data_IF_351621408903
#
_entry.id   IF_351621408903
#
_cell.length_a   1.000
_cell.length_b   1.000
_cell.length_c   1.000
_cell.angle_alpha   90.00
_cell.angle_beta   90.00
_cell.angle_gamma   90.00
#
_symmetry.space_group_name_H-M   'P 1'
#
loop_
_entity.id
_entity.type
_entity.pdbx_description
1 polymer ?
#
# COMPACT_ATOMS: atom_id res chain seq x y z
N UNK A 1 6.20 2.19 26.84
CA UNK A 1 5.31 1.99 25.50
C UNK A 1 6.18 3.82 24.84
N UNK A 2 7.06 3.90 23.85
CA UNK A 2 7.54 5.06 23.46
C UNK A 2 6.17 6.13 23.12
N UNK A 3 6.24 7.00 23.40
CA UNK A 3 5.18 8.22 22.86
C UNK A 3 5.36 8.35 21.19
N UNK A 4 6.78 8.57 21.00
CA UNK A 4 7.08 8.88 19.60
C UNK A 4 8.13 7.50 19.04
N UNK A 5 8.14 6.88 18.00
CA UNK A 5 9.26 6.38 17.80
C UNK A 5 9.71 6.19 16.05
N UNK A 6 10.88 6.96 15.83
CA UNK A 6 11.09 6.77 14.44
C UNK A 6 11.77 5.66 13.89
N UNK A 7 11.14 5.42 13.00
CA UNK A 7 11.67 4.20 12.22
C UNK A 7 12.43 4.00 10.87
N UNK A 8 13.51 3.53 10.71
CA UNK A 8 14.61 3.73 9.58
C UNK A 8 14.92 2.33 8.88
N UNK A 9 14.34 1.69 7.98
CA UNK A 9 14.66 0.95 7.38
C UNK A 9 16.37 1.24 6.55
N UNK A 10 17.19 0.55 6.80
CA UNK A 10 18.51 0.86 6.14
C UNK A 10 19.02 -0.51 5.39
N UNK A 11 19.40 -0.19 3.93
CA UNK A 11 20.42 -1.07 3.32
C UNK A 11 21.40 0.01 2.74
N UNK A 12 22.55 -0.26 2.89
CA UNK A 12 24.10 0.91 2.29
C UNK A 12 23.45 2.04 2.21
N UNK A 13 23.43 2.51 3.85
CA UNK A 13 22.68 4.17 3.66
C UNK A 13 24.21 5.23 4.50
N UNK A 14 25.25 4.32 4.50
CA UNK A 14 26.69 4.62 5.40
C UNK A 14 26.80 6.24 5.41
N UNK A 15 26.22 6.69 4.18
CA UNK A 15 26.55 8.03 3.46
C UNK A 15 25.57 9.14 4.43
N UNK A 16 24.24 8.61 4.77
CA UNK A 16 23.15 9.23 4.72
C UNK A 16 23.12 9.42 6.42
N UNK A 17 22.77 7.70 6.82
CA UNK A 17 22.36 7.44 7.73
C UNK A 17 22.63 8.21 9.23
N UNK A 18 23.99 8.96 9.46
CA UNK A 18 24.11 9.90 10.43
C UNK A 18 23.24 10.89 10.70
N UNK A 19 23.35 11.85 9.38
CA UNK A 19 22.73 12.84 9.28
C UNK A 19 21.27 12.54 9.13
N UNK A 20 20.36 11.51 9.07
CA UNK A 20 18.79 11.96 8.79
C UNK A 20 19.00 11.41 10.72
N UNK A 21 19.67 10.66 11.43
CA UNK A 21 19.62 10.17 13.20
C UNK A 21 19.38 11.83 13.85
N UNK A 22 20.03 12.49 13.37
CA UNK A 22 21.05 13.66 14.02
C UNK A 22 19.59 14.68 13.31
N UNK A 23 18.95 14.74 12.62
CA UNK A 23 18.34 16.03 11.49
C UNK A 23 16.42 15.96 12.54
N UNK A 24 16.56 14.09 12.74
CA UNK A 24 15.16 13.65 13.28
C UNK A 24 15.44 13.41 14.87
N UNK A 25 16.34 13.51 15.62
CA UNK A 25 16.76 13.64 17.06
C UNK A 25 16.53 15.48 17.11
N UNK A 26 17.41 16.25 16.34
CA UNK A 26 17.24 17.79 16.15
C UNK A 26 15.53 18.58 16.63
N UNK A 27 14.62 17.64 15.20
CA UNK A 27 13.40 18.02 15.29
C UNK A 27 12.44 17.57 16.01
N UNK A 28 12.62 16.31 16.67
CA UNK A 28 11.97 15.83 18.08
C UNK A 28 11.72 16.28 19.32
N UNK A 29 10.97 15.66 20.17
CA UNK A 29 11.73 15.69 21.75
C UNK A 29 12.35 14.94 22.39
N UNK A 30 13.13 15.28 23.12
CA UNK A 30 14.17 13.97 23.70
C UNK A 30 13.67 12.61 24.07
N UNK A 31 12.91 12.75 24.49
CA UNK A 31 12.24 11.48 24.68
C UNK A 31 11.40 10.33 23.78
N UNK A 32 11.80 10.90 22.42
CA UNK A 32 11.66 10.17 21.04
C UNK A 32 12.58 9.07 20.89
N UNK A 33 12.23 7.69 20.77
CA UNK A 33 13.27 6.99 20.55
C UNK A 33 13.29 6.60 18.96
N UNK A 34 14.72 6.88 18.53
CA UNK A 34 15.10 6.46 16.71
C UNK A 34 15.43 5.10 16.56
N UNK A 35 14.79 4.15 16.00
CA UNK A 35 15.07 2.71 15.62
C UNK A 35 15.66 2.74 14.03
N UNK A 36 16.82 2.23 13.76
CA UNK A 36 17.53 1.97 12.90
C UNK A 36 17.32 -0.07 12.73
N UNK A 37 17.19 -0.17 11.73
CA UNK A 37 17.12 -1.55 11.25
C UNK A 37 17.86 -1.84 10.01
N UNK A 38 18.90 -2.23 10.35
CA UNK A 38 19.92 -2.93 9.22
C UNK A 38 20.17 -4.32 8.33
N UNK A 39 19.17 -3.72 7.34
CA UNK A 39 19.10 -5.33 6.48
C UNK A 39 20.41 -5.88 5.61
N UNK A 40 21.00 -6.01 6.10
CA UNK A 40 21.90 -6.72 5.55
C UNK A 40 22.99 -5.87 4.60
N UNK A 41 23.65 -4.67 4.80
CA UNK A 41 24.38 -4.16 4.84
C UNK A 41 25.66 -4.17 4.76
N UNK A 42 26.45 -3.98 3.72
CA UNK A 42 28.05 -4.54 3.80
C UNK A 42 28.60 -2.98 3.81
N UNK A 43 28.46 -1.73 4.09
CA UNK A 43 29.04 -0.45 4.72
C UNK A 43 28.70 -0.11 5.69
N UNK A 44 29.35 0.40 6.28
CA UNK A 44 29.01 1.12 7.62
C UNK A 44 27.88 1.81 7.78
N UNK A 45 26.86 1.39 7.40
CA UNK A 45 25.30 2.18 7.88
C UNK A 45 25.39 1.83 9.57
N UNK A 46 25.64 0.39 9.54
CA UNK A 46 25.07 0.31 11.16
C UNK A 46 25.84 0.70 12.32
N UNK A 47 27.26 1.37 11.78
CA UNK A 47 28.48 2.09 12.87
C UNK A 47 28.23 3.46 12.70
N UNK A 48 27.29 3.66 12.00
CA UNK A 48 27.11 5.49 12.00
C UNK A 48 25.73 5.97 11.94
N UNK A 49 24.98 4.71 12.55
CA UNK A 49 23.27 4.71 12.91
C UNK A 49 23.88 4.51 14.66
N UNK A 50 24.56 3.65 15.17
CA UNK A 50 24.78 3.51 16.20
C UNK A 50 25.62 5.06 16.75
N UNK A 51 27.15 5.34 16.09
CA UNK A 51 27.39 6.31 16.68
C UNK A 51 26.37 8.09 16.54
N UNK A 52 25.57 8.19 15.92
CA UNK A 52 24.38 8.98 15.63
C UNK A 52 23.45 8.86 17.17
N UNK A 53 23.53 7.36 17.71
CA UNK A 53 22.41 7.49 18.59
C UNK A 53 21.14 6.36 18.61
N UNK A 54 21.53 6.15 17.84
CA UNK A 54 20.15 5.41 17.35
C UNK A 54 20.29 3.93 17.83
N UNK A 55 19.41 3.25 18.49
CA UNK A 55 18.44 1.97 18.52
C UNK A 55 18.85 0.96 17.24
N UNK A 56 19.57 0.56 17.19
CA UNK A 56 20.22 -0.37 16.02
C UNK A 56 19.79 -1.82 16.03
N UNK A 57 19.35 -2.22 15.24
CA UNK A 57 18.59 -3.91 15.12
C UNK A 57 18.90 -4.25 13.77
N UNK A 58 19.24 -5.63 13.78
CA UNK A 58 19.48 -6.40 12.33
C UNK A 58 18.18 -6.91 11.95
N UNK A 59 17.60 -7.21 10.60
CA UNK A 59 16.60 -7.84 9.71
C UNK A 59 17.64 -8.65 8.84
N UNK A 60 17.58 -10.16 8.88
CA UNK A 60 18.19 -10.69 7.90
C UNK A 60 17.45 -11.22 6.89
N UNK A 61 16.24 -10.97 6.90
CA UNK A 61 15.32 -11.14 5.77
C UNK A 61 15.18 -9.96 4.79
N UNK A 62 16.07 -10.08 3.72
CA UNK A 62 15.85 -9.02 2.58
C UNK A 62 14.29 -8.32 1.98
N UNK A 63 14.62 -7.37 2.23
CA UNK A 63 13.67 -6.86 1.68
C UNK A 63 13.02 -4.92 2.48
N UNK A 64 12.53 -4.03 2.13
CA UNK A 64 12.05 -3.12 2.69
C UNK A 64 10.99 -3.83 3.39
N UNK A 65 9.60 -4.57 3.16
CA UNK A 65 8.51 -5.27 4.06
C UNK A 65 8.86 -6.19 4.53
N UNK A 66 9.76 -6.45 5.08
CA UNK A 66 10.75 -7.77 5.59
C UNK A 66 10.56 -6.99 7.32
N UNK A 67 12.05 -5.48 6.64
CA UNK A 67 12.10 -4.88 7.42
C UNK A 67 11.17 -4.32 8.74
N UNK A 68 10.04 -3.87 7.80
CA UNK A 68 8.55 -2.97 8.75
C UNK A 68 8.13 -4.04 9.26
N UNK A 69 7.88 -5.38 9.04
CA UNK A 69 7.23 -6.49 9.52
C UNK A 69 7.91 -6.66 11.08
N UNK A 70 9.39 -6.73 10.65
CA UNK A 70 9.68 -6.40 12.39
C UNK A 70 9.98 -5.52 13.27
N UNK A 71 9.90 -4.33 12.41
CA UNK A 71 9.96 -3.02 12.97
C UNK A 71 8.49 -3.10 14.08
N UNK A 72 7.32 -2.93 13.23
CA UNK A 72 5.56 -3.27 13.69
C UNK A 72 5.71 -4.41 14.97
N UNK A 73 6.19 -5.49 14.95
CA UNK A 73 6.42 -6.17 15.67
C UNK A 73 6.73 -6.21 17.28
N UNK A 74 8.25 -5.10 16.90
CA UNK A 74 8.83 -5.42 17.82
C UNK A 74 8.78 -4.24 19.15
N UNK A 75 8.05 -3.16 18.55
CA UNK A 75 8.52 -1.40 18.74
C UNK A 75 6.97 -1.23 19.36
N UNK A 76 6.10 -0.45 20.52
CA UNK A 76 5.41 -0.69 20.89
C UNK A 76 5.54 0.99 21.03
N UNK A 77 5.16 2.22 20.09
CA UNK A 77 4.61 3.64 21.00
C UNK A 77 3.43 3.63 20.23
N UNK A 78 2.91 5.04 20.78
CA UNK A 78 1.87 5.92 20.62
C UNK A 78 1.99 6.33 19.04
N UNK A 79 2.98 7.20 18.90
CA UNK A 79 3.12 7.17 17.07
C UNK A 79 4.45 6.92 16.91
N UNK A 80 4.01 6.45 15.63
CA UNK A 80 5.22 5.71 14.60
C UNK A 80 5.50 6.66 13.36
N UNK A 81 6.76 7.20 12.81
CA UNK A 81 7.24 8.37 11.67
C UNK A 81 8.04 7.00 11.43
N UNK A 82 8.03 6.79 10.40
CA UNK A 82 8.58 6.40 9.23
C UNK A 82 9.23 6.64 8.34
N UNK A 83 10.80 6.74 7.69
CA UNK A 83 11.44 7.80 7.32
C UNK A 83 12.82 6.36 6.48
N UNK A 84 12.76 7.10 4.93
CA UNK A 84 13.94 6.54 4.46
C UNK A 84 15.63 6.97 5.14
N UNK A 85 16.48 6.06 4.61
CA UNK A 85 17.69 6.68 5.33
C UNK A 85 18.49 7.57 4.37
N UNK A 86 18.29 7.93 3.50
CA UNK A 86 19.06 8.43 2.19
C UNK A 86 18.34 9.94 2.16
N UNK A 87 18.71 10.34 3.37
CA UNK A 87 18.20 12.21 3.59
C UNK A 87 17.28 12.93 2.27
N UNK A 88 16.19 12.18 2.04
CA UNK A 88 15.28 12.96 1.08
C UNK A 88 14.44 13.71 1.75
N UNK A 89 13.85 13.27 2.87
CA UNK A 89 12.91 13.71 3.39
C UNK A 89 12.77 14.60 5.06
N UNK A 90 11.97 15.45 4.86
CA UNK A 90 12.68 16.64 6.04
C UNK A 90 12.26 16.45 7.28
N UNK A 91 13.19 15.94 8.21
CA UNK A 91 12.68 16.17 9.63
C UNK A 91 11.96 16.98 10.60
N UNK A 92 12.01 18.24 9.81
CA UNK A 92 10.87 19.67 10.52
C UNK A 92 9.87 19.19 10.09
N UNK A 93 9.12 18.49 9.31
CA UNK A 93 7.99 17.93 9.04
C UNK A 93 7.50 17.00 10.05
N UNK A 94 8.03 16.28 10.71
CA UNK A 94 7.62 15.18 11.98
C UNK A 94 7.48 15.45 13.03
N UNK A 95 7.35 16.95 13.59
CA UNK A 95 6.70 17.41 15.03
C UNK A 95 5.04 17.43 14.52
N UNK A 96 4.50 18.05 13.37
CA UNK A 96 3.26 18.18 12.50
C UNK A 96 2.82 16.62 12.26
N UNK A 97 3.53 16.13 11.95
CA UNK A 97 2.63 14.34 11.84
C UNK A 97 2.87 14.05 12.61
N UNK A 98 3.58 13.82 14.11
CA UNK A 98 3.24 13.16 15.14
C UNK A 98 2.27 13.98 15.96
N UNK A 99 1.93 15.36 15.72
CA UNK A 99 0.95 16.09 16.79
C UNK A 99 -0.73 16.07 15.93
N UNK A 100 -0.54 15.22 14.60
CA UNK A 100 -1.74 15.04 13.96
C UNK A 100 -1.92 13.36 14.19
N UNK A 101 -0.96 12.55 14.53
CA UNK A 101 -1.33 11.20 15.26
C UNK A 101 -1.61 11.28 16.57
N UNK A 102 -0.86 12.06 17.28
CA UNK A 102 -1.35 11.88 18.98
C UNK A 102 -2.22 12.34 19.24
N UNK A 103 -2.82 13.87 18.94
CA UNK A 103 -3.59 15.35 19.09
C UNK A 103 -4.72 14.91 18.15
N UNK A 104 -4.95 14.80 16.69
CA UNK A 104 -6.16 14.83 15.70
C UNK A 104 -6.78 13.54 15.74
N UNK A 105 -5.82 12.30 16.07
CA UNK A 105 -6.79 11.20 16.34
C UNK A 105 -6.77 10.75 14.58
N UNK A 106 -5.26 11.18 13.63
CA UNK A 106 -5.06 10.22 12.78
C UNK A 106 -4.24 9.17 12.93
N UNK A 107 -4.58 8.16 11.56
CA UNK A 107 -4.64 7.08 12.18
C UNK A 107 -3.20 6.19 10.77
N UNK A 108 -2.91 7.55 9.73
CA UNK A 108 -2.22 7.55 9.15
C UNK A 108 -1.73 8.97 8.35
N UNK A 109 -0.62 9.41 8.87
CA UNK A 109 -0.23 10.59 7.56
C UNK A 109 0.65 10.01 6.83
N UNK A 110 0.22 10.43 5.67
CA UNK A 110 1.35 10.79 4.19
C UNK A 110 1.84 11.97 4.09
N UNK A 111 3.22 11.85 3.93
CA UNK A 111 4.22 13.29 3.64
C UNK A 111 4.00 12.89 1.92
N UNK A 112 3.17 14.01 1.46
CA UNK A 112 2.68 14.66 0.05
C UNK A 112 3.87 15.28 -0.63
N UNK A 113 4.84 14.55 -1.35
CA UNK A 113 5.75 15.38 -1.91
C UNK A 113 5.44 15.46 -3.49
N UNK A 114 4.37 15.05 -3.97
CA UNK A 114 3.91 15.64 -5.57
C UNK A 114 3.06 16.82 -5.43
N UNK A 115 2.71 17.38 -4.21
CA UNK A 115 1.99 19.09 -4.27
C UNK A 115 3.03 19.77 -3.77
N UNK A 116 4.36 19.56 -3.58
CA UNK A 116 5.34 20.17 -3.61
C UNK A 116 6.67 20.41 -4.20
N UNK A 117 7.38 20.68 -4.23
CA UNK A 117 8.80 20.97 -5.02
C UNK A 117 8.99 19.48 -6.21
N UNK A 118 8.79 18.66 -5.50
CA UNK A 118 8.98 17.18 -6.88
C UNK A 118 9.09 17.07 -8.21
N UNK A 119 7.91 17.75 -8.57
CA UNK A 119 8.39 18.40 -10.21
C UNK A 119 9.23 19.32 -10.58
N UNK A 120 9.62 19.79 -10.18
CA UNK A 120 11.06 20.56 -10.26
C UNK A 120 12.35 20.08 -10.24
N UNK A 121 12.72 18.89 -9.13
CA UNK A 121 13.73 18.57 -9.20
C UNK A 121 13.91 17.08 -9.59
N UNK A 122 13.04 16.62 -9.86
CA UNK A 122 13.12 14.92 -10.22
C UNK A 122 12.50 15.19 -11.55
N UNK A 123 13.54 15.27 -12.85
CA UNK A 123 12.87 14.92 -14.07
C UNK A 123 13.12 13.75 -14.98
N UNK A 124 12.83 12.60 -13.83
CA UNK A 124 12.18 11.63 -14.60
C UNK A 124 11.04 11.43 -15.42
N UNK A 125 11.14 11.26 -17.09
CA UNK A 125 9.93 10.84 -17.53
C UNK A 125 9.76 9.76 -17.29
N UNK A 126 8.03 9.26 -17.46
CA UNK A 126 7.30 7.89 -17.33
C UNK A 126 7.59 7.74 -16.21
N UNK A 127 7.96 7.80 -15.06
CA UNK A 127 8.34 7.25 -13.40
C UNK A 127 6.64 8.22 -12.81
N UNK A 128 6.42 9.01 -12.90
CA UNK A 128 4.99 9.63 -12.64
C UNK A 128 4.00 8.89 -13.51
N UNK A 129 3.94 8.82 -14.37
CA UNK A 129 2.70 8.26 -15.12
C UNK A 129 2.30 6.72 -14.06
N UNK A 130 3.11 5.95 -14.03
CA UNK A 130 2.78 4.62 -13.37
C UNK A 130 2.29 4.96 -12.06
N UNK A 131 2.84 6.05 -11.25
CA UNK A 131 2.20 6.21 -10.08
C UNK A 131 0.71 7.21 -9.79
N UNK A 132 0.75 7.82 -11.30
CA UNK A 132 -0.20 8.85 -11.21
C UNK A 132 -1.94 7.55 -11.54
N UNK A 133 -0.88 6.15 -12.21
CA UNK A 133 -2.13 5.84 -12.47
C UNK A 133 -2.89 4.71 -11.50
N UNK A 134 -2.04 4.24 -10.83
CA UNK A 134 -2.38 3.67 -9.17
C UNK A 134 -2.82 4.26 -8.91
N UNK A 135 -2.55 5.75 -8.13
CA UNK A 135 -3.32 6.57 -7.51
C UNK A 135 -4.64 7.01 -7.84
N UNK A 136 -5.03 7.19 -9.16
CA UNK A 136 -6.21 7.43 -9.79
C UNK A 136 -7.09 5.95 -9.42
N UNK A 137 -6.42 4.67 -9.47
CA UNK A 137 -7.59 3.41 -9.74
C UNK A 137 -7.76 3.25 -8.08
N UNK A 138 -6.49 3.48 -7.15
CA UNK A 138 -6.99 3.63 -5.74
C UNK A 138 -8.29 4.69 -5.03
N UNK A 139 -7.88 5.92 -5.58
CA UNK A 139 -8.80 6.84 -4.89
C UNK A 139 -10.17 6.50 -5.89
N UNK A 140 -10.19 6.53 -6.98
CA UNK A 140 -11.63 5.56 -7.52
C UNK A 140 -12.25 4.40 -7.23
N UNK A 141 -11.47 3.41 -6.65
CA UNK A 141 -11.73 2.41 -5.52
C UNK A 141 -12.30 2.56 -4.45
N UNK A 142 -11.64 3.29 -3.33
CA UNK A 142 -11.76 3.69 -2.28
C UNK A 142 -12.51 5.12 -2.28
N UNK A 143 -12.66 6.21 -2.83
CA UNK A 143 -13.32 7.58 -2.98
C UNK A 143 -12.80 7.98 -2.33
N UNK A 144 -11.27 8.12 -2.43
CA UNK A 144 -10.20 8.69 -1.24
C UNK A 144 -9.37 9.96 -2.24
N UNK A 145 -8.52 10.65 -1.57
CA UNK A 145 -7.95 11.96 -2.17
C UNK A 145 -6.50 11.52 -1.71
N UNK A 146 -6.05 10.54 -1.83
CA UNK A 146 -4.11 10.73 -1.68
C UNK A 146 -3.61 11.36 -2.47
N UNK A 147 -2.79 11.63 -2.57
CA UNK A 147 -1.84 12.46 -2.98
C UNK A 147 -0.54 11.60 -3.55
N UNK A 148 0.48 11.51 -2.55
CA UNK A 148 0.98 10.63 -3.04
C UNK A 148 1.32 8.93 -2.58
N UNK A 149 0.94 8.04 -2.96
CA UNK A 149 0.75 6.53 -2.46
C UNK A 149 2.22 6.39 -2.42
N UNK A 150 3.33 6.43 -3.10
CA UNK A 150 4.51 5.85 -3.05
C UNK A 150 5.52 6.32 -2.42
N UNK A 151 5.01 7.30 -1.21
CA UNK A 151 5.94 7.74 -0.25
C UNK A 151 6.34 6.90 0.73
N UNK A 152 7.77 6.93 1.45
CA UNK A 152 8.19 6.43 2.17
C UNK A 152 7.88 6.79 3.99
N UNK A 153 7.54 8.39 3.53
CA UNK A 153 7.34 9.08 4.66
C UNK A 153 5.92 9.18 5.27
N UNK A 154 5.94 8.67 6.49
CA UNK A 154 4.50 8.21 7.06
C UNK A 154 4.40 8.42 8.50
N UNK A 155 3.45 8.56 8.80
CA UNK A 155 3.45 8.80 10.60
C UNK A 155 1.89 7.76 10.70
N UNK A 156 2.23 7.04 12.08
CA UNK A 156 1.10 6.13 12.42
C UNK A 156 0.68 6.05 13.51
N UNK A 157 -0.49 5.64 13.83
CA UNK A 157 -1.31 5.48 15.09
C UNK A 157 -0.39 3.83 15.64
N UNK A 158 -0.72 3.85 17.09
CA UNK A 158 -0.36 2.00 17.31
C UNK A 158 -1.56 1.61 16.88
N UNK A 159 -2.64 1.91 17.02
CA UNK A 159 -4.07 0.94 16.47
C UNK A 159 -3.45 0.37 15.10
N UNK A 160 -3.04 1.54 14.39
CA UNK A 160 -2.49 1.30 12.52
C UNK A 160 -1.83 0.37 12.76
N UNK A 161 -0.29 0.26 13.60
CA UNK A 161 0.46 -0.62 13.29
C UNK A 161 0.14 -1.87 14.10
N UNK A 162 -0.50 -2.08 14.90
CA UNK A 162 -1.13 -3.39 15.49
C UNK A 162 -1.74 -4.31 14.93
N UNK A 163 -2.50 -3.23 14.21
CA UNK A 163 -3.69 -3.99 13.44
C UNK A 163 -2.95 -4.47 11.81
N UNK A 164 -1.97 -3.95 11.22
CA UNK A 164 -1.50 -4.07 10.11
C UNK A 164 -1.01 -4.99 9.82
N UNK A 165 -1.48 -6.33 8.82
CA UNK A 165 -0.61 -7.33 8.84
C UNK A 165 0.29 -7.77 7.33
N UNK A 166 1.60 -6.70 7.68
CA UNK A 166 3.02 -6.54 6.41
C UNK A 166 3.02 -8.02 5.92
N UNK A 167 2.35 -7.79 4.26
CA UNK A 167 2.29 -9.28 3.36
C UNK A 167 3.44 -9.15 2.22
N UNK A 168 3.48 -7.78 2.35
CA UNK A 168 4.77 -7.45 0.97
C UNK A 168 5.86 -7.06 1.78
N UNK A 169 7.03 -8.16 0.76
CA UNK A 169 8.86 -8.02 1.21
C UNK A 169 8.95 -6.58 0.55
N UNK A 170 9.12 -5.96 -0.94
CA UNK A 170 9.20 -4.85 -1.10
C UNK A 170 9.19 -3.65 -0.83
N UNK A 171 9.02 -2.40 -1.86
CA UNK A 171 8.67 -1.55 -2.06
C UNK A 171 7.18 -1.07 -2.28
N UNK A 172 6.64 -2.71 -2.08
CA UNK A 172 5.32 -2.81 -2.49
C UNK A 172 4.24 -2.19 -1.00
N UNK A 173 4.85 -2.05 0.05
CA UNK A 173 4.64 -2.06 1.01
C UNK A 173 4.05 -0.71 1.39
N UNK A 174 4.30 0.81 0.80
CA UNK A 174 3.50 1.79 0.71
C UNK A 174 2.27 1.89 0.29
N UNK A 175 2.41 0.84 -0.66
CA UNK A 175 0.95 0.90 -1.78
C UNK A 175 0.13 0.02 -0.45
N UNK A 176 0.45 -1.10 0.23
CA UNK A 176 -0.47 -2.19 0.92
C UNK A 176 -0.95 -1.37 1.96
N UNK A 177 0.25 -0.28 3.00
CA UNK A 177 -0.26 0.25 3.94
C UNK A 177 -1.45 1.45 3.23
N UNK A 178 -1.27 2.14 2.62
CA UNK A 178 -2.79 2.90 1.99
C UNK A 178 -4.17 2.24 1.89
N UNK A 179 -3.52 1.06 1.05
CA UNK A 179 -4.89 0.16 0.46
C UNK A 179 -5.38 0.17 2.09
N UNK A 180 -4.96 -1.01 2.99
CA UNK A 180 -5.59 -1.28 4.23
C UNK A 180 -5.86 0.25 5.13
N UNK A 181 -4.95 1.54 5.23
CA UNK A 181 -5.98 2.33 5.47
C UNK A 181 -7.03 2.53 5.48
N UNK A 182 -7.34 2.31 3.80
CA UNK A 182 -8.63 2.54 2.82
C UNK A 182 -9.21 2.22 3.25
N UNK A 183 -9.33 0.44 2.87
CA UNK A 183 -9.87 -0.44 3.10
C UNK A 183 -10.61 -0.48 4.47
N UNK A 184 -10.25 -0.37 5.61
CA UNK A 184 -10.60 -0.26 6.56
C UNK A 184 -10.85 1.09 7.88
N UNK A 185 -11.15 1.98 6.66
CA UNK A 185 -12.16 2.79 6.93
C UNK A 185 -11.14 4.19 7.98
N UNK A 186 -9.84 3.88 7.83
CA UNK A 186 -9.26 4.25 9.11
C UNK A 186 -9.21 5.34 8.56
N UNK A 187 -8.59 6.92 9.67
CA UNK A 187 -8.18 7.74 9.25
C UNK A 187 -7.12 9.00 8.36
N UNK A 188 -7.22 9.11 7.76
CA UNK A 188 -6.10 9.42 6.72
C UNK A 188 -5.74 11.02 6.27
N UNK A 189 -5.03 11.11 6.54
CA UNK A 189 -4.22 12.78 6.18
C UNK A 189 -3.01 12.71 5.56
N UNK A 190 -3.02 13.45 4.58
CA UNK A 190 -1.90 14.11 3.54
C UNK A 190 -1.13 15.38 4.33
N UNK A 191 0.04 15.50 4.34
CA UNK A 191 0.42 16.54 5.00
C UNK A 191 1.53 17.16 3.64
N UNK A 192 1.42 17.97 2.87
CA UNK A 192 2.94 18.77 2.09
C UNK A 192 4.13 18.74 2.93
N UNK A 193 4.81 18.14 1.97
CA UNK A 193 6.72 18.05 2.66
C UNK A 193 6.90 18.74 1.31
N UNK A 194 8.03 19.66 1.57
CA UNK A 194 9.56 19.46 0.49
C UNK A 194 10.31 18.10 0.59
N UNK A 195 10.29 18.16 -1.01
CA UNK A 195 11.59 16.86 -1.26
C UNK A 195 12.92 17.75 -1.77
N UNK A 196 14.01 16.93 -1.62
CA UNK A 196 15.36 16.86 -1.15
C UNK A 196 15.52 16.03 -2.23
N UNK A 197 16.70 15.76 -3.59
CA UNK A 197 16.70 15.08 -4.10
C UNK A 197 18.17 14.24 -3.49
N UNK A 198 18.36 12.92 -3.47
CA UNK A 198 19.34 12.66 -3.15
C UNK A 198 21.09 12.99 -3.49
N UNK A 199 21.96 13.11 -2.16
CA UNK A 199 23.17 13.57 -2.21
C UNK A 199 23.58 12.84 -3.99
N UNK A 200 24.88 13.08 -4.38
CA UNK A 200 25.43 12.66 -5.50
C UNK A 200 26.06 11.41 -5.00
N UNK A 201 25.58 10.64 -5.34
CA UNK A 201 26.68 9.09 -5.87
C UNK A 201 25.70 8.46 -5.20
N UNK A 202 23.97 8.29 -4.86
CA UNK A 202 23.13 7.56 -4.51
C UNK A 202 22.30 7.16 -6.26
N UNK A 203 22.47 5.77 -6.05
CA UNK A 203 21.35 5.23 -7.01
C UNK A 203 20.09 4.79 -6.85
N UNK A 204 19.29 5.15 -7.31
CA UNK A 204 18.28 4.42 -7.71
C UNK A 204 17.74 3.33 -8.15
N UNK A 205 17.64 2.31 -7.11
CA UNK A 205 16.77 0.95 -7.74
C UNK A 205 16.21 0.42 -8.31
N UNK A 206 15.36 1.47 -8.93
CA UNK A 206 14.51 1.45 -9.60
C UNK A 206 14.16 1.23 -11.19
N UNK A 207 13.80 0.20 -12.20
CA UNK A 207 14.02 -0.23 -13.07
C UNK A 207 12.68 0.52 -14.33
N UNK A 208 12.45 0.95 -15.86
CA UNK A 208 11.20 1.59 -16.18
C UNK A 208 10.66 1.05 -16.92
N UNK A 209 11.30 0.06 -17.55
CA UNK A 209 10.42 -0.38 -18.72
C UNK A 209 9.60 -1.87 -18.16
N UNK A 210 10.16 -2.56 -17.05
CA UNK A 210 8.99 -3.60 -16.75
C UNK A 210 7.59 -3.22 -16.35
N UNK A 211 7.78 -1.91 -16.01
CA UNK A 211 6.98 -0.82 -14.86
C UNK A 211 5.07 -0.61 -15.39
N UNK A 212 5.24 -0.71 -16.60
CA UNK A 212 3.56 -0.55 -17.16
C UNK A 212 2.62 -1.87 -17.32
N UNK A 213 3.27 -3.18 -17.69
CA UNK A 213 2.77 -4.36 -17.28
C UNK A 213 2.29 -4.65 -15.67
N UNK A 214 3.24 -4.47 -15.23
CA UNK A 214 3.68 -4.76 -13.60
C UNK A 214 1.95 -3.50 -12.82
N UNK A 215 2.46 -2.32 -13.54
CA UNK A 215 0.90 -1.30 -13.14
C UNK A 215 -0.16 -1.82 -13.35
N UNK A 216 -0.52 -2.25 -14.44
CA UNK A 216 -1.74 -2.47 -14.81
C UNK A 216 -2.31 -3.93 -14.15
N UNK A 217 -1.76 -5.01 -14.15
CA UNK A 217 -1.75 -6.11 -13.35
C UNK A 217 -1.87 -5.69 -11.82
N UNK A 218 -1.16 -4.87 -11.06
CA UNK A 218 -2.03 -4.51 -10.03
C UNK A 218 -3.07 -3.57 -9.51
N UNK A 219 -3.06 -3.06 -10.90
CA UNK A 219 -4.33 -2.46 -10.98
C UNK A 219 -6.25 -3.16 -10.90
N UNK A 220 -5.88 -4.23 -12.02
CA UNK A 220 -6.68 -5.40 -11.78
C UNK A 220 -6.84 -6.45 -10.69
N UNK A 221 -5.61 -6.37 -9.82
CA UNK A 221 -5.42 -7.48 -8.92
C UNK A 221 -6.26 -6.54 -7.40
N UNK A 222 -6.01 -5.38 -7.39
CA UNK A 222 -6.51 -4.83 -6.57
C UNK A 222 -8.16 -4.89 -6.86
N UNK A 223 -8.54 -4.15 -8.29
CA UNK A 223 -9.99 -3.88 -8.51
C UNK A 223 -10.73 -5.83 -8.15
N UNK A 224 -10.32 -6.90 -8.85
CA UNK A 224 -10.38 -7.89 -8.63
C UNK A 224 -10.73 -8.23 -6.72
N UNK A 225 -9.53 -7.95 -5.90
CA UNK A 225 -9.20 -8.43 -4.67
C UNK A 225 -10.53 -6.90 -3.80
N UNK A 226 -10.76 -5.86 -4.04
CA UNK A 226 -11.34 -5.29 -3.70
C UNK A 226 -12.88 -4.50 -4.01
N UNK A 227 -13.06 -5.40 -4.95
CA UNK A 227 -14.35 -4.92 -5.66
C UNK A 227 -15.02 -6.52 -6.10
N UNK A 228 -15.00 -7.62 -5.73
CA UNK A 228 -15.09 -8.82 -6.67
C UNK A 228 -16.62 -9.21 -7.44
N UNK A 229 -17.30 -8.18 -6.48
CA UNK A 229 -19.08 -8.38 -7.22
C UNK A 229 -18.75 -7.60 -8.13
N UNK A 230 -17.85 -6.25 -8.22
CA UNK A 230 -18.18 -5.81 -9.79
C UNK A 230 -17.34 -6.66 -10.60
N UNK A 231 -15.87 -6.99 -10.73
CA UNK A 231 -15.14 -7.31 -11.14
C UNK A 231 -15.53 -8.80 -12.16
N UNK A 232 -16.05 -9.50 -11.05
CA UNK A 232 -16.35 -11.23 -11.46
C UNK A 232 -18.00 -10.56 -12.32
N UNK A 233 -18.78 -9.73 -11.69
CA UNK A 233 -20.28 -9.30 -12.35
C UNK A 233 -19.91 -8.54 -13.68
N UNK A 234 -18.86 -7.83 -14.02
CA UNK A 234 -18.42 -7.45 -15.43
C UNK A 234 -18.23 -8.86 -16.25
N UNK A 235 -17.19 -9.40 -15.93
CA UNK A 235 -17.16 -10.76 -16.48
C UNK A 235 -18.46 -11.54 -16.82
N UNK A 236 -18.94 -11.96 -15.75
CA UNK A 236 -20.25 -13.06 -15.72
C UNK A 236 -21.04 -12.10 -16.34
N UNK A 237 -21.54 -10.52 -16.93
CA UNK A 237 -22.20 -10.07 -17.57
C UNK A 237 -21.80 -10.38 -19.11
N UNK A 238 -20.69 -9.96 -19.65
CA UNK A 238 -20.04 -10.07 -20.57
C UNK A 238 -20.47 -11.70 -21.41
N UNK A 239 -19.83 -12.11 -20.91
CA UNK A 239 -20.13 -14.15 -20.90
C UNK A 239 -21.90 -14.20 -21.04
N UNK A 240 -22.33 -13.64 -20.25
CA UNK A 240 -24.02 -13.90 -20.33
C UNK A 240 -25.10 -13.23 -21.76
N UNK A 241 -24.20 -11.78 -21.85
CA UNK A 241 -24.73 -10.95 -23.01
C UNK A 241 -24.03 -12.10 -24.26
N UNK A 242 -22.87 -12.70 -24.08
CA UNK A 242 -22.42 -13.09 -25.54
C UNK A 242 -23.05 -14.85 -25.64
N UNK A 243 -23.32 -15.09 -24.69
CA UNK A 243 -24.35 -16.49 -24.84
C UNK A 243 -25.61 -15.95 -25.06
N UNK A 244 -25.84 -15.52 -24.71
CA UNK A 244 -27.40 -15.00 -25.06
C UNK A 244 -27.76 -14.50 -26.49
N UNK A 245 -26.64 -13.65 -26.97
CA UNK A 245 -26.82 -12.87 -28.50
C UNK A 245 -26.67 -14.16 -29.37
N UNK A 246 -25.96 -14.92 -29.10
CA UNK A 246 -26.05 -16.75 -30.04
C UNK A 246 -26.85 -17.55 -30.14
N UNK A 247 -27.57 -17.70 -28.99
CA UNK A 247 -28.30 -18.25 -28.77
C UNK A 247 -30.16 -17.60 -29.53
N UNK A 248 -29.85 -15.91 -29.21
CA UNK A 248 -31.50 -15.79 -29.94
C UNK A 248 -31.22 -16.91 -31.39
N UNK A 249 -30.39 -16.28 -32.20
CA UNK A 249 -31.05 -16.79 -33.74
C UNK A 249 -31.02 -18.18 -33.57
N UNK A 250 -30.62 -19.24 -33.13
CA UNK A 250 -31.36 -20.09 -32.95
C UNK A 250 -32.47 -20.86 -32.15
N UNK A 251 -32.60 -20.17 -31.15
CA UNK A 251 -34.06 -20.33 -30.94
C UNK A 251 -35.38 -19.46 -32.03
N UNK A 252 -34.95 -18.54 -32.77
CA UNK A 252 -35.79 -17.96 -34.01
C UNK A 252 -35.84 -18.92 -34.81
N UNK A 253 -34.79 -19.44 -35.02
CA UNK A 253 -34.48 -20.78 -36.27
C UNK A 253 -35.48 -22.21 -35.42
N UNK A 254 -35.53 -22.66 -34.51
CA UNK A 254 -36.32 -23.46 -33.86
C UNK A 254 -37.81 -22.79 -33.90
N UNK A 255 -38.35 -21.94 -33.97
CA UNK A 255 -39.61 -21.62 -33.92
C UNK A 255 -40.47 -21.32 -35.38
N UNK A 256 -39.35 -21.35 -36.02
CA UNK A 256 -39.62 -21.24 -37.65
C UNK A 256 -40.36 -23.02 -38.28
N UNK A 257 -38.82 -23.27 -37.84
CA UNK A 257 -38.71 -24.85 -38.62
C UNK A 257 -38.77 -25.80 -37.87
N UNK A 258 -39.01 -25.79 -36.60
CA UNK A 258 -39.15 -27.08 -35.56
C UNK A 258 -37.83 -28.12 -35.27
N UNK A 259 -36.67 -27.41 -35.82
CA UNK A 259 -35.29 -27.74 -36.09
C UNK A 259 -34.19 -27.00 -35.14
N UNK A 260 -33.48 -27.84 -35.02
CA UNK A 260 -32.27 -27.24 -34.25
C UNK A 260 -30.97 -27.38 -34.97
N UNK A 261 -30.65 -26.83 -36.46
CA UNK A 261 -29.66 -27.15 -37.31
C UNK A 261 -27.89 -26.71 -36.83
N UNK A 262 -28.09 -25.94 -35.70
CA UNK A 262 -26.80 -25.42 -34.73
C UNK A 262 -26.42 -26.53 -33.68
N UNK A 263 -27.06 -27.02 -33.32
CA UNK A 263 -26.82 -28.07 -32.04
C UNK A 263 -25.77 -27.58 -31.36
N UNK A 264 -24.51 -27.68 -31.80
CA UNK A 264 -23.07 -28.20 -31.36
C UNK A 264 -23.48 -26.42 -30.55
N UNK A 265 -23.04 -25.43 -31.58
CA UNK A 265 -23.67 -24.18 -31.03
C UNK A 265 -24.36 -23.71 -29.54
N UNK A 266 -25.30 -24.47 -29.61
CA UNK A 266 -26.19 -24.66 -28.70
C UNK A 266 -25.69 -24.62 -27.30
N UNK A 267 -25.26 -26.15 -27.81
CA UNK A 267 -24.64 -26.44 -26.34
C UNK A 267 -23.35 -25.78 -25.65
N UNK A 268 -22.37 -25.17 -26.74
CA UNK A 268 -21.13 -24.32 -26.25
C UNK A 268 -21.95 -23.01 -25.81
N UNK A 269 -22.88 -22.70 -26.38
CA UNK A 269 -23.62 -20.88 -25.39
C UNK A 269 -24.25 -21.44 -23.99
N UNK A 270 -24.81 -23.01 -24.12
CA UNK A 270 -25.14 -23.34 -22.79
C UNK A 270 -24.03 -23.79 -21.64
N UNK A 271 -23.01 -23.73 -21.90
CA UNK A 271 -22.07 -23.99 -21.47
C UNK A 271 -21.00 -22.14 -21.03
N UNK A 272 -21.19 -21.64 -21.72
CA UNK A 272 -20.84 -20.42 -21.97
C UNK A 272 -21.49 -19.35 -20.51
N UNK A 273 -22.85 -19.77 -20.36
CA UNK A 273 -23.90 -19.27 -19.73
C UNK A 273 -23.79 -19.95 -18.06
N UNK A 274 -23.68 -21.07 -18.14
CA UNK A 274 -22.94 -22.09 -16.98
C UNK A 274 -21.96 -21.60 -16.50
N UNK A 275 -20.91 -20.93 -17.15
CA UNK A 275 -19.86 -20.42 -16.70
C UNK A 275 -19.94 -19.16 -16.11
N UNK A 276 -20.31 -18.33 -17.16
CA UNK A 276 -21.33 -16.70 -16.41
C UNK A 276 -22.11 -16.95 -15.26
N UNK A 277 -23.01 -17.66 -14.67
CA UNK A 277 -23.46 -17.91 -12.85
C UNK A 277 -22.33 -18.70 -12.19
N UNK A 278 -21.62 -19.40 -12.69
CA UNK A 278 -20.48 -19.87 -11.76
C UNK A 278 -19.51 -18.63 -11.60
N UNK A 279 -18.73 -17.65 -12.15
CA UNK A 279 -18.31 -16.59 -12.08
C UNK A 279 -19.08 -15.58 -11.43
N UNK A 280 -20.26 -15.46 -11.22
CA UNK A 280 -21.20 -14.53 -10.88
C UNK A 280 -21.12 -14.81 -9.46
N UNK A 281 -21.80 -16.20 -9.02
CA UNK A 281 -21.68 -16.65 -7.92
C UNK A 281 -20.02 -16.62 -6.61
N UNK A 282 -18.83 -16.94 -7.47
CA UNK A 282 -18.13 -16.77 -6.84
C UNK A 282 -17.96 -14.96 -6.53
N UNK A 283 -17.97 -14.50 -7.46
CA UNK A 283 -18.02 -12.63 -6.98
C UNK A 283 -18.63 -12.35 -5.79
N UNK A 284 -19.73 -12.79 -5.36
CA UNK A 284 -20.59 -13.11 -4.19
C UNK A 284 -20.01 -13.85 -3.06
N UNK A 285 -19.77 -14.78 -3.05
CA UNK A 285 -18.34 -15.59 -2.08
C UNK A 285 -17.91 -14.48 -1.85
N UNK A 286 -16.80 -14.02 -2.49
CA UNK A 286 -15.55 -13.01 -2.37
C UNK A 286 -16.19 -11.89 -1.71
N UNK A 287 -17.33 -11.58 -2.30
CA UNK A 287 -17.25 -9.85 -1.45
C UNK A 287 -18.32 -10.73 0.21
N UNK A 288 -18.72 -11.47 0.41
CA UNK A 288 -19.13 -12.21 1.46
C UNK A 288 -17.76 -12.28 2.32
N UNK A 289 -16.68 -13.03 2.06
CA UNK A 289 -15.32 -13.03 2.81
C UNK A 289 -14.41 -12.09 3.03
N UNK A 290 -14.93 -10.67 2.18
CA UNK A 290 -14.03 -8.76 2.58
C UNK A 290 -14.97 -8.65 3.14
N UNK A 291 -16.67 -9.13 3.80
CA UNK A 291 -17.12 -8.15 4.36
C UNK A 291 -17.04 -8.84 6.33
N UNK A 292 -17.18 -10.43 6.29
CA UNK A 292 -16.34 -11.19 7.35
C UNK A 292 -14.79 -10.49 7.93
N UNK A 293 -13.68 -10.21 6.54
CA UNK A 293 -12.56 -10.10 6.90
C UNK A 293 -12.45 -8.37 7.74
N UNK A 294 -13.49 -7.36 7.18
CA UNK A 294 -13.92 -6.52 8.17
C UNK A 294 -14.36 -6.60 9.45
N UNK A 295 -15.80 -7.29 9.45
CA UNK A 295 -16.12 -7.35 11.07
C UNK A 295 -14.80 -8.20 12.04
N UNK A 296 -14.33 -8.97 11.29
CA UNK A 296 -13.07 -9.69 12.21
C UNK A 296 -11.73 -8.32 12.38
N UNK A 297 -11.96 -7.44 11.64
CA UNK A 297 -10.67 -6.31 11.61
C UNK A 297 -11.58 -5.43 13.05
N UNK A 298 -12.34 -5.58 13.20
CA UNK A 298 -13.30 -4.50 14.21
C UNK A 298 -12.90 -5.11 15.95
N UNK A 299 -12.63 -6.29 15.75
CA UNK A 299 -12.38 -7.24 17.01
C UNK A 299 -11.33 -7.05 17.37
N UNK A 300 -10.46 -6.88 16.21
CA UNK A 300 -8.71 -6.43 16.42
C UNK A 300 -8.72 -5.23 16.66
N UNK A 301 -9.02 -4.16 16.21
CA UNK A 301 -8.97 -2.87 16.60
C UNK A 301 -9.04 -2.65 18.17
N UNK A 302 -10.51 -3.46 18.85
CA UNK A 302 -10.85 -3.42 20.10
C UNK A 302 -9.55 -3.91 20.86
N UNK A 303 -9.47 -5.37 20.45
CA UNK A 303 -8.06 -5.99 21.33
C UNK A 303 -6.59 -4.83 21.36
N UNK A 304 -6.36 -4.50 19.98
CA UNK A 304 -4.87 -3.16 20.04
C UNK A 304 -5.57 -2.19 21.14
N UNK A 305 -6.85 -1.62 21.32
CA UNK A 305 -7.44 -0.50 22.22
C UNK A 305 -6.77 -0.98 23.63
N UNK A 306 -6.60 -2.31 23.92
CA UNK A 306 -7.08 -2.78 25.28
C UNK A 306 -5.02 -3.00 25.29
N UNK A 307 -4.62 -3.40 24.81
CA UNK A 307 -3.06 -3.88 24.49
C UNK A 307 -2.79 -2.53 25.28
N UNK A 308 -3.29 -1.50 24.55
CA UNK A 308 -2.54 0.40 24.46
C UNK A 308 -2.77 0.61 26.22
N UNK A 309 -4.12 -0.04 26.91
CA UNK A 309 -4.20 0.36 28.27
C UNK A 309 -3.28 0.09 29.25
N UNK A 310 -2.77 -1.61 28.80
CA UNK A 310 -2.00 -2.16 29.63
C UNK A 310 -0.83 -1.84 29.66
#
# INVERSE_FOLDING_TARGET
>A
MDKIAVLIPCYNEGQTIRKVVTDFRAALPEDTVIYVYDNNSTDNTRAEAEAAGAVVRAEHIQGKGSVIRRMFREIDAECYIMTDGDCTYPAESAPEMARMVLEDGVDMVIGDRLSSTYFTENKRPFHNTGNSLVRSAINGIFKSDIKDIMTGYRAFSFNFVKTFPVLSKGFEIETEMTIHALHRRMYVKNLVIEYKDRPEGSESKLNTYSDGIKVLATIIRLFRDYKPRRFFGIISGILAILSTAFMIPIFVEYWQTGLVPKFPTLIVCGFVMLTAILIFIAGLILQNLLTKDKRDFEFKLIQAEQWKKE
#
